data_IF_324278621963
#
_entry.id   IF_324278621963
#
_cell.length_a   1.000
_cell.length_b   1.000
_cell.length_c   1.000
_cell.angle_alpha   90.00
_cell.angle_beta   90.00
_cell.angle_gamma   90.00
#
_symmetry.space_group_name_H-M   'P 1'
#
loop_
_entity.id
_entity.type
_entity.pdbx_description
1 polymer ?
#
# COMPACT_ATOMS: atom_id res chain seq x y z
N UNK A 1 23.61 -9.11 63.10
CA UNK A 1 21.73 -9.12 63.35
C UNK A 1 21.52 -7.37 62.87
N UNK A 2 20.25 -7.99 61.87
CA UNK A 2 19.55 -6.57 61.79
C UNK A 2 19.65 -5.45 61.26
N UNK A 3 19.97 -5.36 60.27
CA UNK A 3 19.54 -4.16 58.77
C UNK A 3 17.99 -3.73 59.25
N UNK A 4 18.63 -1.89 59.24
CA UNK A 4 17.35 -1.20 58.79
C UNK A 4 17.79 -0.02 59.11
N UNK A 5 17.38 0.93 57.51
CA UNK A 5 17.44 2.45 57.07
C UNK A 5 16.22 2.59 56.38
N UNK A 6 15.54 3.66 57.48
CA UNK A 6 14.14 4.02 56.76
C UNK A 6 14.79 5.28 55.50
N UNK A 7 14.10 5.05 54.57
CA UNK A 7 13.81 5.77 53.55
C UNK A 7 12.25 6.26 53.41
N UNK A 8 11.79 7.35 53.66
CA UNK A 8 11.00 8.15 52.64
C UNK A 8 10.01 7.94 52.08
N UNK A 9 8.58 8.64 51.73
CA UNK A 9 6.92 8.51 50.94
C UNK A 9 7.47 8.90 49.71
N UNK A 10 7.04 8.46 48.92
CA UNK A 10 6.34 8.96 47.59
C UNK A 10 5.31 8.15 47.21
N UNK A 11 3.68 8.44 47.58
CA UNK A 11 2.58 8.07 46.54
C UNK A 11 2.99 8.16 44.58
N UNK A 12 2.74 6.94 44.17
CA UNK A 12 2.97 6.51 43.12
C UNK A 12 1.37 6.47 42.34
N UNK A 13 0.59 7.77 41.68
CA UNK A 13 -0.87 7.40 41.41
C UNK A 13 -0.45 6.71 39.84
N UNK A 14 -1.35 5.66 39.50
CA UNK A 14 -1.88 4.65 38.49
C UNK A 14 -1.92 5.81 37.41
N UNK A 15 -1.16 6.06 36.51
CA UNK A 15 -1.80 7.01 35.07
C UNK A 15 -2.31 5.39 34.35
N UNK A 16 -3.88 5.76 33.81
CA UNK A 16 -4.36 5.25 32.81
C UNK A 16 -3.64 5.31 31.65
N UNK A 17 -3.10 4.40 31.14
CA UNK A 17 -2.42 4.27 29.82
C UNK A 17 -3.62 3.95 29.25
N UNK A 18 -4.47 4.81 28.09
CA UNK A 18 -5.08 4.86 27.32
C UNK A 18 -4.66 3.98 26.23
N UNK A 19 -4.81 2.49 25.89
CA UNK A 19 -4.95 1.46 24.86
C UNK A 19 -5.72 2.10 23.81
N UNK A 20 -5.28 2.88 23.12
CA UNK A 20 -5.92 3.43 21.59
C UNK A 20 -6.04 1.93 20.96
N UNK A 21 -7.17 1.06 20.79
CA UNK A 21 -7.02 0.17 19.90
C UNK A 21 -7.07 0.41 18.49
N UNK A 22 -6.28 0.47 18.13
CA UNK A 22 -6.10 0.56 16.39
C UNK A 22 -6.37 -0.18 15.80
N UNK A 23 -7.97 -0.13 15.69
CA UNK A 23 -8.89 -1.22 14.31
C UNK A 23 -7.82 -0.99 13.64
N UNK A 24 -7.66 -2.31 12.79
CA UNK A 24 -7.14 -2.41 11.66
C UNK A 24 -8.19 -1.62 10.41
N UNK A 25 -7.52 -1.09 9.89
CA UNK A 25 -8.61 -0.60 8.87
C UNK A 25 -8.25 -1.39 7.87
N UNK A 26 -9.42 -2.63 8.07
CA UNK A 26 -9.74 -3.97 6.63
C UNK A 26 -10.08 -3.00 5.40
N UNK A 27 -8.84 -2.46 4.44
CA UNK A 27 -9.26 -1.67 3.86
C UNK A 27 -9.80 -2.33 2.71
N UNK A 28 -11.27 -1.99 2.90
CA UNK A 28 -12.14 -3.33 1.87
C UNK A 28 -12.01 -3.55 0.37
N UNK A 29 -11.39 -4.60 0.60
CA UNK A 29 -10.84 -5.72 -0.70
C UNK A 29 -11.99 -5.29 -1.85
N UNK A 30 -11.92 -4.91 -2.72
CA UNK A 30 -13.24 -5.79 -4.32
C UNK A 30 -13.06 -6.99 -3.97
N UNK A 31 -14.66 -7.47 -3.89
CA UNK A 31 -14.79 -8.32 -3.49
C UNK A 31 -15.20 -9.51 -4.77
N UNK A 32 -15.37 -7.91 -5.73
CA UNK A 32 -15.62 -8.35 -7.31
C UNK A 32 -14.50 -9.13 -8.31
N UNK A 33 -13.74 -8.63 -8.08
CA UNK A 33 -12.52 -9.12 -8.50
C UNK A 33 -11.93 -10.20 -7.95
N UNK A 34 -12.03 -10.85 -6.58
CA UNK A 34 -11.26 -11.26 -5.67
C UNK A 34 -10.22 -11.12 -5.31
N UNK A 35 -9.18 -11.87 -5.31
CA UNK A 35 -7.68 -11.81 -4.74
C UNK A 35 -6.68 -10.89 -5.40
N UNK A 36 -6.48 -9.35 -5.09
CA UNK A 36 -5.65 -8.91 -5.59
C UNK A 36 -4.50 -8.52 -4.51
N UNK A 37 -3.98 -9.18 -3.49
CA UNK A 37 -3.10 -9.08 -3.06
C UNK A 37 -1.36 -8.83 -3.81
N UNK A 38 -1.32 -9.80 -4.77
CA UNK A 38 0.06 -9.89 -5.02
C UNK A 38 0.08 -9.07 -5.78
N UNK A 39 -0.84 -8.16 -6.96
CA UNK A 39 -0.63 -6.64 -7.40
C UNK A 39 -0.66 -5.73 -6.42
N UNK A 40 -1.03 -5.82 -5.23
CA UNK A 40 -1.05 -5.04 -3.96
C UNK A 40 0.56 -4.32 -3.71
N UNK A 41 0.92 -6.32 -3.55
CA UNK A 41 2.39 -5.99 -3.34
C UNK A 41 3.56 -5.90 -3.76
N UNK A 42 3.40 -5.94 -5.75
CA UNK A 42 4.37 -5.35 -6.47
C UNK A 42 3.91 -3.63 -6.07
N UNK A 43 2.93 -3.44 -6.14
CA UNK A 43 2.78 -1.90 -6.32
C UNK A 43 3.35 -0.99 -4.99
N UNK A 44 2.74 -1.92 -3.73
CA UNK A 44 3.85 -1.10 -2.44
C UNK A 44 5.57 -1.13 -2.72
N UNK A 45 6.14 -2.39 -3.13
CA UNK A 45 7.74 -2.62 -3.35
C UNK A 45 7.40 -1.58 -4.07
N UNK A 46 7.12 -1.13 -5.42
CA UNK A 46 7.97 -0.27 -6.54
C UNK A 46 7.75 0.65 -5.79
N UNK A 47 6.31 1.31 -4.83
CA UNK A 47 6.76 2.95 -4.15
C UNK A 47 7.66 2.73 -2.95
N UNK A 48 8.21 1.57 -2.65
CA UNK A 48 9.37 1.61 -1.60
C UNK A 48 10.73 1.90 -2.42
N UNK A 49 10.93 1.43 -3.61
CA UNK A 49 11.79 1.88 -4.32
C UNK A 49 12.28 3.18 -4.70
N UNK A 50 10.78 4.01 -5.29
CA UNK A 50 10.55 5.38 -5.37
C UNK A 50 11.22 6.12 -4.33
N UNK A 51 10.46 5.22 -3.14
CA UNK A 51 10.97 6.17 -1.99
C UNK A 51 12.43 6.22 -1.62
N UNK A 52 13.05 5.27 -1.92
CA UNK A 52 14.89 4.85 -1.74
C UNK A 52 14.97 5.53 -2.70
N UNK A 53 14.70 6.19 -3.78
CA UNK A 53 15.37 6.97 -4.65
C UNK A 53 15.64 6.09 -5.75
N UNK A 54 15.16 4.66 -6.16
CA UNK A 54 15.90 3.55 -6.45
C UNK A 54 14.96 3.77 -8.13
N UNK A 55 14.96 4.35 -9.18
CA UNK A 55 14.08 4.41 -9.83
C UNK A 55 14.58 3.48 -11.01
N UNK A 56 15.12 2.97 -11.37
CA UNK A 56 15.42 1.75 -11.78
C UNK A 56 15.07 0.14 -11.42
N UNK A 57 15.21 0.00 -10.20
CA UNK A 57 14.40 -0.90 -9.72
C UNK A 57 12.97 -0.73 -9.52
N UNK A 58 12.57 0.43 -9.22
CA UNK A 58 11.35 0.89 -9.75
C UNK A 58 10.48 0.71 -11.02
N UNK A 59 11.15 0.97 -11.70
CA UNK A 59 11.25 0.54 -13.21
C UNK A 59 10.68 -1.08 -13.71
N UNK A 60 12.01 -1.55 -13.28
CA UNK A 60 11.46 -2.66 -12.91
C UNK A 60 10.80 -3.60 -12.51
N UNK A 61 10.39 -3.69 -11.34
CA UNK A 61 9.46 -3.80 -10.75
C UNK A 61 7.93 -3.79 -11.05
N UNK A 62 7.32 -2.08 -11.87
CA UNK A 62 6.47 -2.23 -12.58
C UNK A 62 6.45 -2.85 -13.75
N UNK A 63 7.13 -3.64 -14.70
CA UNK A 63 7.33 -3.78 -15.31
C UNK A 63 6.87 -5.38 -15.21
N UNK A 64 7.43 -5.81 -14.04
CA UNK A 64 6.77 -7.26 -13.43
C UNK A 64 5.30 -7.22 -12.95
N UNK A 65 4.74 -5.90 -12.56
CA UNK A 65 3.24 -5.25 -12.67
C UNK A 65 2.54 -5.83 -13.57
N UNK A 66 3.14 -4.96 -14.34
CA UNK A 66 2.51 -4.79 -16.10
C UNK A 66 2.09 -6.35 -16.56
N UNK A 67 3.31 -7.06 -16.46
CA UNK A 67 3.37 -8.64 -16.61
C UNK A 67 2.02 -9.51 -16.00
N UNK A 68 2.10 -9.28 -14.89
CA UNK A 68 1.16 -10.32 -13.96
C UNK A 68 -0.46 -9.65 -14.68
N UNK A 69 -0.40 -8.56 -14.14
CA UNK A 69 -1.66 -7.64 -14.47
C UNK A 69 -2.39 -8.15 -15.57
N UNK A 70 -1.82 -7.99 -16.98
CA UNK A 70 -2.06 -8.66 -18.30
C UNK A 70 -2.61 -9.90 -18.37
N UNK A 71 -1.65 -10.99 -17.60
CA UNK A 71 -2.02 -12.47 -17.39
C UNK A 71 -3.26 -12.23 -16.75
N UNK A 72 -3.55 -11.67 -15.76
CA UNK A 72 -4.59 -11.52 -15.17
C UNK A 72 -6.04 -11.36 -15.77
N UNK A 73 -6.12 -10.53 -17.25
CA UNK A 73 -6.91 -9.83 -18.11
C UNK A 73 -8.27 -10.86 -17.66
N UNK A 74 -7.88 -11.70 -18.43
CA UNK A 74 -8.63 -12.69 -19.49
C UNK A 74 -9.49 -13.78 -17.79
N UNK A 75 -8.96 -13.86 -16.78
CA UNK A 75 -9.88 -13.96 -15.49
C UNK A 75 -10.74 -12.89 -15.06
N UNK A 76 -10.06 -11.84 -14.64
CA UNK A 76 -10.29 -10.39 -13.88
C UNK A 76 -11.28 -9.76 -14.75
N UNK A 77 -11.18 -9.45 -15.43
CA UNK A 77 -11.93 -8.60 -17.06
C UNK A 77 -13.40 -8.97 -16.97
N UNK A 78 -14.12 -10.22 -16.97
CA UNK A 78 -15.21 -10.72 -16.63
C UNK A 78 -15.84 -10.98 -15.80
N UNK A 79 -15.17 -10.65 -14.44
CA UNK A 79 -15.79 -10.74 -13.06
C UNK A 79 -16.34 -9.29 -12.99
N UNK A 80 -15.79 -8.06 -13.06
CA UNK A 80 -16.52 -6.95 -13.30
C UNK A 80 -15.60 -5.86 -14.02
N UNK A 81 -16.24 -5.68 -15.25
CA UNK A 81 -15.85 -4.72 -16.33
C UNK A 81 -15.40 -3.32 -15.69
N UNK A 82 -16.04 -2.75 -14.70
CA UNK A 82 -16.12 -1.23 -14.25
C UNK A 82 -14.92 -1.50 -13.46
N UNK A 83 -15.07 -2.15 -12.19
CA UNK A 83 -13.89 -2.19 -11.30
C UNK A 83 -12.54 -2.44 -12.03
N UNK A 84 -12.45 -3.71 -12.70
CA UNK A 84 -11.19 -4.07 -13.87
C UNK A 84 -10.65 -2.26 -14.65
N UNK A 85 -11.68 -1.79 -15.13
CA UNK A 85 -11.09 -0.62 -15.69
C UNK A 85 -10.94 0.37 -14.77
N UNK A 86 -11.60 0.86 -13.96
CA UNK A 86 -10.33 1.53 -13.20
C UNK A 86 -9.22 1.69 -12.39
N UNK A 87 -9.28 -0.14 -12.07
CA UNK A 87 -7.60 -0.42 -11.40
C UNK A 87 -6.59 0.01 -12.94
N UNK A 88 -7.05 -0.63 -13.75
CA UNK A 88 -6.39 -0.57 -15.60
C UNK A 88 -5.79 1.00 -15.64
N UNK A 89 -6.44 2.18 -15.58
CA UNK A 89 -6.68 3.71 -15.65
C UNK A 89 -5.64 3.73 -14.21
N UNK A 90 -5.34 3.23 -13.61
CA UNK A 90 -3.95 3.64 -12.32
C UNK A 90 -3.17 2.76 -12.51
N UNK A 91 -3.42 1.76 -13.11
CA UNK A 91 -1.87 0.88 -13.78
C UNK A 91 -1.38 1.54 -14.68
N UNK A 92 -1.92 2.54 -15.46
CA UNK A 92 -1.45 3.01 -16.84
C UNK A 92 -0.83 4.45 -16.21
N UNK A 93 -0.94 4.57 -15.76
CA UNK A 93 -0.85 6.06 -14.87
C UNK A 93 0.21 5.87 -14.21
N UNK A 94 0.62 4.89 -13.48
CA UNK A 94 1.84 4.55 -12.61
C UNK A 94 2.70 4.13 -13.78
N UNK A 95 2.70 2.99 -14.32
CA UNK A 95 3.47 2.46 -15.89
C UNK A 95 3.82 3.95 -16.40
N UNK A 96 2.79 4.33 -17.12
CA UNK A 96 3.90 5.78 -17.88
C UNK A 96 4.83 6.83 -16.99
N UNK A 97 4.53 6.88 -15.54
CA UNK A 97 5.11 8.13 -14.83
C UNK A 97 6.39 7.39 -14.69
N UNK A 98 6.66 6.33 -14.70
CA UNK A 98 8.04 5.40 -14.41
C UNK A 98 8.81 5.35 -15.62
N UNK A 99 8.12 5.31 -16.74
CA UNK A 99 8.76 4.76 -18.37
C UNK A 99 8.73 6.29 -18.54
N UNK A 100 8.48 7.49 -18.18
CA UNK A 100 8.23 9.08 -18.95
C UNK A 100 9.83 8.95 -19.28
N UNK A 101 10.25 9.94 -20.28
CA UNK A 101 11.33 10.19 -20.70
C UNK A 101 12.69 10.53 -19.73
N UNK A 102 11.84 11.10 -18.82
CA UNK A 102 12.74 11.75 -17.66
C UNK A 102 11.66 11.40 -16.58
N UNK A 103 11.78 10.10 -15.22
CA UNK A 103 10.58 9.98 -14.56
C UNK A 103 11.09 10.87 -13.77
N UNK A 104 9.68 11.55 -12.91
CA UNK A 104 9.67 12.43 -11.81
C UNK A 104 9.58 11.34 -10.46
N UNK A 105 10.27 11.46 -9.44
CA UNK A 105 9.71 10.09 -8.34
C UNK A 105 8.51 11.33 -7.54
N UNK A 106 8.96 12.42 -7.48
CA UNK A 106 7.35 12.66 -7.05
C UNK A 106 5.91 12.35 -7.79
N UNK A 107 5.45 12.63 -9.03
CA UNK A 107 4.76 12.25 -9.47
C UNK A 107 4.58 10.35 -9.62
N UNK A 108 6.01 9.69 -9.92
CA UNK A 108 5.84 8.41 -9.79
C UNK A 108 5.29 7.61 -8.05
N UNK A 109 5.66 8.51 -7.03
CA UNK A 109 4.47 8.13 -6.18
C UNK A 109 3.14 8.64 -5.57
N UNK A 110 3.01 9.18 -6.63
CA UNK A 110 1.77 10.11 -6.60
C UNK A 110 1.01 8.94 -7.63
N UNK A 111 1.36 8.78 -8.29
CA UNK A 111 0.45 7.20 -9.11
C UNK A 111 0.76 6.26 -8.54
N UNK A 112 1.16 5.43 -8.07
CA UNK A 112 1.43 4.19 -7.56
C UNK A 112 0.70 4.53 -5.75
N UNK A 113 0.51 5.42 -5.45
CA UNK A 113 -0.17 5.43 -4.50
C UNK A 113 -2.04 5.72 -4.62
N UNK A 114 -2.05 6.47 -5.85
CA UNK A 114 -3.49 6.10 -6.59
C UNK A 114 -4.11 4.84 -6.86
N UNK A 115 -2.98 4.17 -7.43
CA UNK A 115 -3.26 2.76 -7.98
C UNK A 115 -3.44 1.65 -6.51
N UNK A 116 -2.74 1.86 -5.51
CA UNK A 116 -3.08 1.24 -4.46
C UNK A 116 -4.13 1.20 -3.79
N UNK A 117 -4.21 2.72 -3.97
CA UNK A 117 -5.66 3.06 -2.74
C UNK A 117 -7.08 2.64 -4.26
N UNK A 118 -7.26 2.34 -5.28
CA UNK A 118 -7.58 2.31 -6.39
C UNK A 118 -7.79 0.41 -6.43
N UNK A 119 -7.01 -0.13 -6.20
CA UNK A 119 -6.94 -1.81 -5.99
C UNK A 119 -7.37 -2.10 -4.16
N UNK A 120 -7.66 -1.00 -3.42
CA UNK A 120 -8.12 -0.85 -2.09
C UNK A 120 -9.83 -0.89 -2.39
N UNK A 121 -10.37 0.02 -2.92
CA UNK A 121 -11.69 0.61 -3.35
C UNK A 121 -11.69 0.97 -5.07
N UNK A 122 -11.71 -0.08 -5.54
CA UNK A 122 -12.09 0.46 -7.21
C UNK A 122 -13.48 1.00 -7.30
N UNK A 123 -14.29 0.70 -6.90
CA UNK A 123 -15.87 1.65 -6.90
C UNK A 123 -15.90 3.00 -6.63
N UNK A 124 -14.68 3.69 -5.76
CA UNK A 124 -14.43 4.91 -5.38
C UNK A 124 -14.49 5.77 -6.41
N UNK A 125 -15.21 6.40 -6.76
CA UNK A 125 -14.55 7.88 -8.35
C UNK A 125 -14.58 8.80 -7.44
#
# INVERSE_FOLDING_TARGET
MKKTFIIISLAFAPTLASLVSATPVVAATSQALGDLSRFKTIANDTLTLVESGDMVAAQKRITDFETEWDAAQSRLYPLNHEEWGAIDTAADGAISSLRAKKPSPDNAKLALKTLIKVMQNPSMK
#
